data_IF_736294027993
#
_entry.id   IF_736294027993
#
_cell.length_a   1.000
_cell.length_b   1.000
_cell.length_c   1.000
_cell.angle_alpha   90.00
_cell.angle_beta   90.00
_cell.angle_gamma   90.00
#
_symmetry.space_group_name_H-M   'P 1'
#
loop_
_entity.id
_entity.type
_entity.pdbx_description
1 polymer ?
#
# COMPACT_ATOMS: atom_id res chain seq x y z
N UNK A 1 -26.32 -20.52 -0.43
CA UNK A 1 -26.20 -19.30 0.28
C UNK A 1 -25.62 -17.93 -1.03
N UNK A 2 -26.64 -17.40 -1.28
CA UNK A 2 -26.57 -16.10 -1.83
C UNK A 2 -25.75 -15.14 -0.98
N UNK A 3 -24.38 -15.25 -0.23
CA UNK A 3 -23.94 -14.14 0.01
C UNK A 3 -23.69 -13.15 -0.67
N UNK A 4 -24.45 -11.86 0.07
CA UNK A 4 -24.35 -10.52 -0.44
C UNK A 4 -23.15 -10.51 -0.44
N UNK A 5 -22.40 -10.14 -1.40
CA UNK A 5 -20.99 -9.55 -1.54
C UNK A 5 -21.11 -8.11 -0.90
N UNK A 6 -20.80 -7.66 0.12
CA UNK A 6 -20.78 -6.24 0.75
C UNK A 6 -20.36 -5.48 -0.22
N UNK A 7 -21.33 -4.30 -0.88
CA UNK A 7 -21.10 -3.46 -1.36
C UNK A 7 -20.33 -2.41 -0.81
N UNK A 8 -19.21 -2.00 -1.17
CA UNK A 8 -18.10 -1.12 -0.85
C UNK A 8 -18.78 0.18 -0.97
N UNK A 9 -19.78 0.83 0.55
CA UNK A 9 -19.86 2.61 -0.06
C UNK A 9 -19.02 3.23 0.42
N UNK A 10 -18.56 4.45 -0.61
CA UNK A 10 -17.66 5.43 -0.24
C UNK A 10 -17.78 6.14 1.28
N UNK A 11 -19.39 5.99 1.19
CA UNK A 11 -19.51 7.03 2.57
C UNK A 11 -19.30 6.51 3.98
N UNK A 12 -19.12 4.85 4.22
CA UNK A 12 -19.22 4.82 5.33
C UNK A 12 -17.91 3.22 5.59
N UNK A 13 -17.03 3.37 5.86
CA UNK A 13 -16.02 3.30 6.10
C UNK A 13 -16.46 1.23 6.98
N UNK A 14 -16.29 0.54 6.23
CA UNK A 14 -16.38 -0.93 5.82
C UNK A 14 -14.80 -1.68 5.87
N UNK A 15 -14.89 -2.99 6.24
CA UNK A 15 -14.35 -4.26 6.03
C UNK A 15 -13.94 -4.42 4.88
N UNK A 16 -14.80 -4.38 3.81
CA UNK A 16 -14.30 -4.10 2.57
C UNK A 16 -13.26 -3.02 1.22
N UNK A 17 -13.39 -2.13 2.50
CA UNK A 17 -12.04 -1.40 2.05
C UNK A 17 -10.55 -1.65 1.82
N UNK A 18 -10.87 -2.78 2.87
CA UNK A 18 -9.43 -2.98 2.43
C UNK A 18 -9.36 -3.95 1.42
N UNK A 19 -10.26 -4.77 0.91
CA UNK A 19 -10.21 -5.33 -0.27
C UNK A 19 -10.29 -4.47 -1.17
N UNK A 20 -10.92 -3.35 -1.64
CA UNK A 20 -11.12 -2.15 -2.76
C UNK A 20 -9.23 -1.52 -2.76
N UNK A 21 -9.06 -1.23 -1.94
CA UNK A 21 -7.37 -0.87 -1.34
C UNK A 21 -6.40 -1.82 -1.92
N UNK A 22 -6.43 -3.20 -1.53
CA UNK A 22 -5.74 -4.57 -2.30
C UNK A 22 -6.00 -4.26 -3.81
N UNK A 23 -6.95 -4.37 -4.28
CA UNK A 23 -7.70 -4.60 -5.71
C UNK A 23 -6.58 -3.17 -6.84
N UNK A 24 -6.88 -1.70 -5.85
CA UNK A 24 -6.62 -0.66 -5.91
C UNK A 24 -4.72 -0.81 -6.45
N UNK A 25 -4.02 -1.33 -5.19
CA UNK A 25 -3.31 -1.48 -5.46
C UNK A 25 -2.11 -2.67 -6.02
N UNK A 26 -2.85 -3.36 -6.43
CA UNK A 26 -2.41 -4.45 -7.92
C UNK A 26 -2.74 -3.73 -9.38
N UNK A 27 -3.94 -2.54 -9.24
CA UNK A 27 -3.73 -2.36 -10.17
C UNK A 27 -2.46 -1.37 -10.65
N UNK A 28 -2.51 -0.47 -9.89
CA UNK A 28 -1.08 0.44 -9.60
C UNK A 28 0.34 -0.33 -9.77
N UNK A 29 0.36 -1.41 -9.20
CA UNK A 29 1.37 -2.15 -9.61
C UNK A 29 1.72 -2.64 -11.16
N UNK A 30 0.78 -3.24 -11.45
CA UNK A 30 0.97 -4.04 -12.71
C UNK A 30 0.95 -2.36 -13.55
N UNK A 31 0.64 -1.37 -13.38
CA UNK A 31 1.05 -0.29 -14.24
C UNK A 31 2.70 0.70 -14.49
N UNK A 32 3.16 0.50 -12.97
CA UNK A 32 4.09 0.19 -12.45
C UNK A 32 5.49 -0.44 -13.02
N UNK A 33 4.55 -1.85 -13.19
CA UNK A 33 5.73 -2.61 -13.70
C UNK A 33 5.39 -2.88 -15.12
N UNK A 34 4.76 -2.21 -16.24
CA UNK A 34 4.64 -1.82 -17.37
C UNK A 34 5.44 -0.32 -17.49
N UNK A 35 5.49 0.32 -17.14
CA UNK A 35 6.51 1.64 -16.96
C UNK A 35 7.85 1.67 -16.86
N UNK A 36 7.94 0.41 -16.00
CA UNK A 36 9.22 -0.32 -15.83
C UNK A 36 9.71 -0.66 -16.93
N UNK A 37 8.90 -1.52 -17.47
CA UNK A 37 9.56 -2.25 -18.72
C UNK A 37 9.53 -1.07 -20.03
N UNK A 38 8.74 -0.22 -20.35
CA UNK A 38 9.13 0.85 -21.01
C UNK A 38 10.52 1.61 -20.96
N UNK A 39 10.78 1.76 -19.58
CA UNK A 39 12.13 2.36 -19.56
C UNK A 39 13.35 1.54 -19.15
N UNK A 40 13.41 0.37 -19.30
CA UNK A 40 14.01 -0.50 -19.36
C UNK A 40 14.51 -0.86 -20.11
N UNK A 41 13.37 -1.88 -21.25
CA UNK A 41 13.42 -2.50 -22.18
C UNK A 41 13.24 -1.99 -23.43
N UNK A 42 12.57 -0.66 -23.30
CA UNK A 42 12.00 -0.31 -24.59
C UNK A 42 12.73 0.74 -24.68
N UNK A 43 13.44 1.58 -23.76
CA UNK A 43 14.32 2.77 -23.56
C UNK A 43 13.49 4.20 -23.78
N UNK A 44 12.31 4.51 -23.46
CA UNK A 44 11.75 5.63 -23.80
C UNK A 44 11.94 6.50 -23.24
N UNK A 45 12.83 7.82 -23.77
CA UNK A 45 13.68 8.64 -23.46
C UNK A 45 12.25 9.75 -22.64
N UNK A 46 11.22 9.75 -23.09
CA UNK A 46 10.47 10.92 -22.01
C UNK A 46 10.38 10.55 -20.65
N UNK A 47 10.18 9.24 -20.48
CA UNK A 47 10.08 8.21 -19.57
C UNK A 47 11.02 8.23 -18.85
N UNK A 48 12.18 7.88 -18.86
CA UNK A 48 13.71 7.79 -18.41
C UNK A 48 14.02 9.13 -17.91
N UNK A 49 13.61 10.42 -18.32
CA UNK A 49 13.88 11.41 -17.98
C UNK A 49 12.91 12.09 -16.73
N UNK A 50 11.40 11.57 -16.93
CA UNK A 50 10.25 11.57 -15.60
C UNK A 50 11.04 10.65 -14.44
N UNK A 51 11.41 9.25 -14.83
CA UNK A 51 12.21 8.21 -14.01
C UNK A 51 13.63 8.04 -14.05
N UNK A 52 13.95 8.81 -13.59
CA UNK A 52 15.37 9.15 -13.87
C UNK A 52 15.75 7.85 -13.05
N UNK A 53 15.24 6.92 -11.81
CA UNK A 53 16.10 6.06 -10.92
C UNK A 53 15.03 4.98 -11.06
N UNK A 54 15.02 3.93 -12.28
CA UNK A 54 13.33 3.33 -12.62
C UNK A 54 13.70 1.62 -11.31
N UNK A 55 14.83 1.51 -10.76
CA UNK A 55 14.67 0.70 -10.07
C UNK A 55 14.31 1.04 -8.68
N UNK A 56 13.67 1.84 -8.42
CA UNK A 56 12.90 2.66 -7.53
C UNK A 56 11.16 2.45 -7.96
N UNK A 57 10.93 2.11 -9.51
CA UNK A 57 9.57 2.16 -9.78
C UNK A 57 9.41 0.40 -9.25
N UNK A 58 10.35 -0.52 -9.66
CA UNK A 58 10.76 -1.61 -9.37
C UNK A 58 10.24 -1.88 -8.07
N UNK A 59 10.52 -1.39 -6.96
CA UNK A 59 10.42 -1.40 -5.61
C UNK A 59 9.29 -1.13 -5.26
N UNK A 60 8.54 -0.09 -5.82
CA UNK A 60 7.55 1.07 -5.28
C UNK A 60 6.11 -1.01 -6.18
N UNK A 61 6.56 -1.24 -7.40
CA UNK A 61 6.00 -2.32 -8.14
C UNK A 61 5.59 -3.61 -7.11
N UNK A 62 6.82 -3.94 -6.21
CA UNK A 62 6.85 -5.13 -5.34
C UNK A 62 5.95 -5.06 -4.25
N UNK A 63 6.45 -3.48 -3.63
CA UNK A 63 6.14 -3.21 -2.31
C UNK A 63 3.91 -2.91 -2.37
N UNK A 64 3.42 -2.22 -3.64
CA UNK A 64 2.31 -2.43 -3.49
C UNK A 64 1.26 -4.09 -4.06
N UNK A 65 2.51 -5.09 -4.61
CA UNK A 65 1.72 -6.23 -4.29
C UNK A 65 2.21 -6.98 -2.92
N UNK A 66 2.97 -6.93 -2.44
CA UNK A 66 3.13 -7.19 -0.64
C UNK A 66 1.84 -6.28 -0.08
N UNK A 67 1.98 -4.64 -0.22
CA UNK A 67 1.08 -4.32 0.50
C UNK A 67 -0.27 -4.58 0.26
N UNK A 68 -0.85 -4.91 -0.85
CA UNK A 68 -2.46 -6.18 -1.32
C UNK A 68 -2.43 -7.40 -0.55
N UNK A 69 -1.37 -8.23 -0.42
CA UNK A 69 -1.03 -9.08 0.01
C UNK A 69 -1.36 -9.41 1.64
N UNK A 70 -0.94 -8.46 1.85
CA UNK A 70 -1.03 -8.44 3.39
C UNK A 70 -2.20 -7.68 4.00
N UNK A 71 -3.32 -6.82 3.02
CA UNK A 71 -4.65 -6.02 3.60
C UNK A 71 -5.54 -7.25 2.86
N UNK A 72 -5.67 -8.53 2.00
CA UNK A 72 -6.04 -9.43 1.66
C UNK A 72 -5.43 -10.47 3.37
N UNK A 73 -4.72 -10.89 3.52
CA UNK A 73 -4.60 -11.66 4.68
C UNK A 73 -5.56 -11.03 5.80
N UNK A 74 -5.20 -9.77 6.19
CA UNK A 74 -5.66 -9.08 7.10
C UNK A 74 -7.31 -8.93 6.67
N UNK A 75 -7.58 -8.87 5.91
CA UNK A 75 -9.16 -9.17 5.76
C UNK A 75 -9.69 -10.54 6.09
N UNK A 76 -9.64 -11.82 4.73
CA UNK A 76 -9.46 -12.72 5.76
C UNK A 76 -9.60 -13.56 6.91
N UNK A 77 -8.39 -12.89 7.40
CA UNK A 77 -7.91 -13.67 9.01
C UNK A 77 -8.77 -13.38 9.75
N UNK A 78 -9.44 -11.86 9.80
CA UNK A 78 -10.45 -10.80 10.42
C UNK A 78 -11.81 -11.48 9.88
N UNK A 79 -12.25 -11.72 8.90
CA UNK A 79 -13.34 -12.09 8.05
C UNK A 79 -13.50 -13.80 9.10
N UNK A 80 -12.51 -14.46 8.98
CA UNK A 80 -12.20 -15.98 9.18
C UNK A 80 -12.67 -16.27 10.95
N UNK A 81 -12.23 -15.21 11.59
CA UNK A 81 -11.86 -15.54 13.12
C UNK A 81 -13.12 -14.62 13.72
N UNK A 82 -14.00 -13.70 12.81
CA UNK A 82 -15.12 -12.64 13.42
C UNK A 82 -14.66 -11.67 14.41
N UNK A 83 -13.66 -10.74 13.79
CA UNK A 83 -13.10 -9.75 13.96
C UNK A 83 -13.10 -8.51 13.14
N UNK A 84 -13.85 -7.65 14.39
CA UNK A 84 -14.29 -6.14 12.99
C UNK A 84 -13.37 -5.40 13.62
N UNK A 85 -12.70 -5.10 12.94
CA UNK A 85 -12.05 -3.44 12.87
C UNK A 85 -12.55 -2.42 13.52
N UNK A 86 -11.62 -1.65 14.26
CA UNK A 86 -12.12 -0.40 14.52
C UNK A 86 -11.77 0.43 12.91
N UNK A 87 -12.83 1.78 12.64
CA UNK A 87 -13.29 2.08 11.55
C UNK A 87 -11.55 2.81 11.16
N UNK A 88 -11.28 3.62 12.21
CA UNK A 88 -10.03 4.46 12.42
C UNK A 88 -8.83 3.39 11.86
N UNK A 89 -8.83 2.05 12.14
CA UNK A 89 -7.56 1.32 11.77
C UNK A 89 -7.61 0.86 10.40
N UNK A 90 -9.39 0.62 9.67
CA UNK A 90 -9.30 0.76 8.60
C UNK A 90 -9.09 1.83 7.54
N UNK A 91 -8.90 2.58 7.97
CA UNK A 91 -8.23 4.63 7.26
C UNK A 91 -6.96 4.02 7.09
N UNK A 92 -6.35 3.83 8.51
CA UNK A 92 -4.84 3.64 8.56
C UNK A 92 -4.42 2.85 7.71
N UNK A 93 -4.65 1.61 7.79
CA UNK A 93 -4.42 0.55 7.02
C UNK A 93 -4.37 0.85 5.30
N UNK A 94 -5.74 1.19 4.72
CA UNK A 94 -5.39 1.46 3.37
C UNK A 94 -4.72 3.15 3.20
N UNK A 95 -4.37 4.04 4.37
CA UNK A 95 -3.12 4.92 3.76
C UNK A 95 -2.35 4.29 3.61
N UNK A 96 -1.76 3.48 5.02
CA UNK A 96 -0.75 3.18 4.99
C UNK A 96 0.11 1.85 3.38
N UNK A 97 -1.14 1.40 3.81
CA UNK A 97 -1.09 0.82 1.99
C UNK A 97 -0.92 1.17 0.99
N UNK A 98 -1.45 2.37 0.69
CA UNK A 98 -0.98 3.16 -0.75
C UNK A 98 0.13 4.09 -0.66
N UNK A 99 0.66 4.61 0.99
CA UNK A 99 1.69 5.72 1.14
C UNK A 99 2.88 4.94 0.92
N UNK A 100 3.17 3.55 1.50
CA UNK A 100 4.34 3.00 1.66
C UNK A 100 5.10 2.84 0.62
N UNK A 101 4.60 2.31 -0.39
CA UNK A 101 4.90 1.79 -1.88
C UNK A 101 5.38 3.71 -2.93
N UNK A 102 4.53 4.41 -2.32
CA UNK A 102 4.63 5.58 -3.10
C UNK A 102 5.52 6.32 -2.76
N UNK A 103 6.46 6.21 -1.53
CA UNK A 103 7.67 6.79 -1.47
C UNK A 103 8.39 6.33 -2.26
N UNK A 104 8.64 5.19 -2.63
CA UNK A 104 9.47 4.80 -3.96
C UNK A 104 9.09 5.62 -5.40
N UNK A 105 8.16 5.63 -5.69
CA UNK A 105 7.32 6.36 -6.76
C UNK A 105 8.49 8.23 -6.93
N UNK A 106 8.36 8.66 -6.02
CA UNK A 106 8.71 9.50 -5.58
C UNK A 106 9.81 9.40 -5.64
N UNK A 107 11.26 8.57 -4.94
CA UNK A 107 12.08 8.53 -5.21
C UNK A 107 12.85 8.14 -6.73
N UNK A 108 12.13 7.05 -7.25
CA UNK A 108 12.25 7.15 -8.95
C UNK A 108 12.19 8.36 -9.48
N UNK A 109 10.92 9.70 -9.34
CA UNK A 109 11.25 10.50 -9.87
C UNK A 109 12.34 11.57 -9.59
N UNK A 110 12.45 11.73 -8.43
CA UNK A 110 13.59 12.33 -7.55
C UNK A 110 14.15 11.44 -6.92
N UNK A 111 15.61 11.16 -7.34
CA UNK A 111 16.78 10.12 -6.26
C UNK A 111 16.93 10.63 -5.31
N UNK A 112 16.81 12.28 -5.13
CA UNK A 112 17.15 13.01 -4.03
C UNK A 112 16.14 12.77 -2.96
N UNK A 113 14.97 12.75 -3.25
CA UNK A 113 13.75 12.57 -2.76
C UNK A 113 13.58 12.02 -1.32
N UNK A 114 13.06 12.36 0.26
CA UNK A 114 14.04 11.65 1.20
C UNK A 114 15.11 11.42 1.36
N UNK A 115 15.90 12.63 1.29
CA UNK A 115 16.99 12.72 1.84
C UNK A 115 17.00 13.21 3.25
N UNK A 116 18.09 12.33 4.05
CA UNK A 116 17.61 12.18 5.55
C UNK A 116 18.37 13.24 6.44
N UNK A 117 19.27 14.32 5.15
CA UNK A 117 19.58 15.70 6.13
C UNK A 117 19.20 16.61 6.38
N UNK A 118 17.41 16.40 6.51
CA UNK A 118 16.56 17.67 6.99
C UNK A 118 15.51 16.62 8.27
N UNK A 119 15.34 17.91 8.97
CA UNK A 119 14.58 17.04 10.23
C UNK A 119 13.01 17.17 9.31
N UNK A 120 12.69 17.82 8.19
CA UNK A 120 11.26 17.32 7.66
C UNK A 120 11.75 16.71 6.48
N UNK A 121 12.66 16.38 6.49
CA UNK A 121 12.64 14.56 5.66
C UNK A 121 12.37 13.20 6.20
N UNK A 122 13.26 13.75 7.55
CA UNK A 122 13.18 12.71 8.41
C UNK A 122 11.48 12.04 8.60
N UNK A 123 10.92 13.50 8.92
CA UNK A 123 9.52 13.11 9.78
C UNK A 123 8.62 13.02 8.59
N UNK A 124 8.89 13.15 7.55
CA UNK A 124 8.21 12.87 6.26
C UNK A 124 7.79 11.31 6.09
N UNK A 125 9.45 10.99 5.82
CA UNK A 125 9.34 8.88 6.04
C UNK A 125 8.88 8.34 7.32
N UNK A 126 8.44 9.04 8.85
CA UNK A 126 8.17 8.43 9.67
C UNK A 126 6.59 8.45 9.48
N UNK A 127 6.22 9.63 8.79
CA UNK A 127 4.58 9.68 8.68
C UNK A 127 4.44 8.59 6.91
N UNK A 128 5.23 8.17 6.43
CA UNK A 128 4.88 7.22 5.75
C UNK A 128 4.69 6.22 5.65
N UNK A 129 5.66 5.50 7.09
CA UNK A 129 5.66 4.60 7.17
C UNK A 129 4.75 3.86 8.59
N UNK A 130 4.36 5.04 9.29
CA UNK A 130 3.77 4.96 10.85
C UNK A 130 2.49 4.27 10.48
N UNK A 131 1.95 4.78 9.53
CA UNK A 131 -0.02 4.26 9.22
C UNK A 131 0.15 2.81 8.76
N UNK A 132 1.00 1.81 7.86
CA UNK A 132 1.24 0.75 7.65
C UNK A 132 1.46 -0.07 9.15
N UNK A 133 2.62 0.54 9.79
CA UNK A 133 3.36 0.06 10.91
C UNK A 133 1.49 -0.13 12.19
N UNK A 134 0.79 0.66 12.45
CA UNK A 134 -0.20 1.21 12.97
C UNK A 134 -1.07 -0.03 12.69
N UNK A 135 -0.94 0.12 11.78
CA UNK A 135 -2.49 -0.55 10.86
C UNK A 135 -2.38 -2.20 10.97
N UNK A 136 -1.31 -2.72 10.39
CA UNK A 136 -1.37 -4.46 10.44
C UNK A 136 -0.65 -3.95 11.74
N UNK A 137 -0.12 -3.88 12.73
CA UNK A 137 0.80 -3.71 14.10
C UNK A 137 -1.03 -4.36 15.40
N UNK A 138 -1.82 -3.28 15.09
CA UNK A 138 -3.24 -3.65 15.74
C UNK A 138 -3.67 -4.70 15.62
N UNK A 139 -4.26 -5.25 13.65
CA UNK A 139 -4.73 -5.92 13.48
C UNK A 139 -4.17 -7.64 13.55
N UNK A 140 -2.72 -7.45 13.50
CA UNK A 140 -1.84 -8.63 14.08
C UNK A 140 -2.10 -9.10 15.20
N UNK A 141 -1.96 -7.79 16.37
CA UNK A 141 -2.39 -8.08 17.79
C UNK A 141 -3.65 -8.41 18.00
N UNK A 142 -4.57 -8.03 17.71
CA UNK A 142 -6.18 -8.38 17.45
C UNK A 142 -6.94 -9.71 16.93
N UNK A 143 -5.80 -10.15 16.05
CA UNK A 143 -5.99 -11.72 15.34
C UNK A 143 -4.75 -12.89 16.66
N UNK A 144 -3.88 -12.34 17.50
CA UNK A 144 -3.27 -13.11 18.20
C UNK A 144 -4.22 -13.36 19.15
N UNK A 145 -4.77 -11.81 19.52
CA UNK A 145 -5.37 -12.24 20.91
C UNK A 145 -7.05 -12.93 20.66
N UNK A 146 -7.33 -13.19 19.50
CA UNK A 146 -8.42 -14.35 19.31
C UNK A 146 -7.76 -15.71 18.99
N UNK A 147 -6.61 -15.49 18.85
CA UNK A 147 -6.29 -17.26 18.71
C UNK A 147 -5.77 -17.69 19.86
N UNK A 148 -4.91 -17.21 20.52
CA UNK A 148 -4.34 -17.56 22.16
C UNK A 148 -4.68 -16.88 23.10
#
# INVERSE_FOLDING_TARGET
MNEIIPQASISEVTMSWLLVTAAAAVLFSLFEAWLATLIIYVKVAALKKLFPSPHNLIKSHVDYLLMAALLGTVYFSCLHLGIALPKYIIVILCIGAIYNPFGFILKAMNPGAGSVDSVLGKIALCVGFLPATIGFGYSMIAILGRLV
#
